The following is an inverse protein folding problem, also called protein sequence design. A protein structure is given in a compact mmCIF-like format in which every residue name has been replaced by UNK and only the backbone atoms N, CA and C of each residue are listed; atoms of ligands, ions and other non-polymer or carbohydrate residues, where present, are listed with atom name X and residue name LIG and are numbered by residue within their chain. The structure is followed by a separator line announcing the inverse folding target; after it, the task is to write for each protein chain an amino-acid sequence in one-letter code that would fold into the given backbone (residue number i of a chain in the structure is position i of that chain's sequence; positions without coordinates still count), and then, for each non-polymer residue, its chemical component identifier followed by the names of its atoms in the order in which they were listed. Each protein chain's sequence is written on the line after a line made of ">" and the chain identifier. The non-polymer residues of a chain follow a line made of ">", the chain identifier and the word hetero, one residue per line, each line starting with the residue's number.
data_IF_099770608181
#
_entry.id   IF_099770608181
#
_cell.length_a   1.000
_cell.length_b   1.000
_cell.length_c   1.000
_cell.angle_alpha   90.00
_cell.angle_beta   90.00
_cell.angle_gamma   90.00
#
_symmetry.space_group_name_H-M   'P 1'
#
loop_
_entity.id
_entity.type
_entity.pdbx_description
1 polymer ?
#
# COMPACT_ATOMS: atom_id res chain seq x y z
N UNK A 1 -7.93 15.63 1.09
CA UNK A 1 -8.07 14.23 1.87
C UNK A 1 -7.13 14.37 2.83
N UNK A 2 -6.89 14.79 4.63
CA UNK A 2 -5.41 15.23 5.49
C UNK A 2 -5.63 14.13 6.57
N UNK A 3 -4.32 13.72 6.38
CA UNK A 3 -3.92 13.27 8.17
C UNK A 3 -3.62 14.43 9.21
N UNK A 4 -4.47 14.15 10.05
CA UNK A 4 -3.79 14.62 11.45
C UNK A 4 -2.99 13.76 12.17
N UNK A 5 -2.39 14.24 12.98
CA UNK A 5 -1.43 13.22 14.02
C UNK A 5 -1.05 12.25 13.48
N UNK A 6 -0.58 12.13 12.28
CA UNK A 6 0.27 11.28 10.70
C UNK A 6 1.28 10.48 12.12
N UNK A 7 1.70 9.10 11.85
CA UNK A 7 2.84 8.98 12.48
C UNK A 7 2.95 7.56 11.18
N UNK A 8 4.63 7.69 10.62
CA UNK A 8 4.79 6.57 9.33
C UNK A 8 5.80 5.79 10.79
N UNK A 9 5.72 4.77 9.90
CA UNK A 9 6.74 3.44 10.41
C UNK A 9 6.95 2.41 9.43
N UNK A 10 8.06 1.64 9.78
CA UNK A 10 8.33 0.49 8.55
C UNK A 10 8.54 -0.72 9.60
N UNK A 11 7.30 -0.86 10.30
CA UNK A 11 7.85 -2.57 10.95
C UNK A 11 7.53 -3.51 10.32
N UNK A 12 8.38 -4.70 10.68
CA UNK A 12 8.16 -5.80 9.97
C UNK A 12 6.90 -6.82 10.41
N UNK A 13 6.11 -7.43 9.41
CA UNK A 13 5.14 -8.01 9.53
C UNK A 13 5.43 -9.71 10.58
N UNK A 14 4.36 -9.59 11.51
CA UNK A 14 4.14 -10.79 12.05
C UNK A 14 3.06 -11.89 11.70
N UNK A 15 2.49 -11.32 11.04
CA UNK A 15 1.35 -12.17 10.60
C UNK A 15 1.10 -11.35 9.14
N UNK A 16 0.44 -12.16 8.12
CA UNK A 16 -0.21 -11.66 6.87
C UNK A 16 -1.30 -10.31 7.17
N UNK A 17 -1.51 -9.32 6.68
CA UNK A 17 -1.81 -7.96 6.48
C UNK A 17 -2.94 -7.97 5.74
N UNK A 18 -3.74 -7.49 5.01
CA UNK A 18 -3.92 -6.77 3.82
C UNK A 18 -3.46 -5.38 3.37
N UNK A 19 -2.86 -4.91 2.38
CA UNK A 19 -2.02 -4.15 1.83
C UNK A 19 -3.28 -2.68 0.91
N UNK A 20 -3.33 -2.17 1.81
CA UNK A 20 -4.11 -1.00 1.56
C UNK A 20 -3.67 -0.24 0.24
N UNK A 21 -2.70 0.11 -0.51
CA UNK A 21 -1.73 0.44 -1.26
C UNK A 21 -2.31 -0.95 -2.58
N UNK A 22 -2.14 -1.96 -2.49
CA UNK A 22 -2.81 -2.90 -3.39
C UNK A 22 -4.36 -2.76 -3.81
N UNK A 23 -5.01 -2.42 -2.52
CA UNK A 23 -6.56 -2.16 -3.26
C UNK A 23 -6.71 -1.16 -4.10
N UNK A 24 -5.84 0.36 -3.48
CA UNK A 24 -5.82 1.51 -4.44
C UNK A 24 -5.54 1.44 -5.80
N UNK A 25 -4.26 0.36 -5.97
CA UNK A 25 -3.60 -0.34 -7.15
C UNK A 25 -5.21 -0.77 -8.14
N UNK A 26 -5.56 -1.99 -6.99
CA UNK A 26 -6.55 -2.53 -8.16
C UNK A 26 -7.92 -1.51 -8.67
N UNK A 27 -8.20 -0.72 -7.91
CA UNK A 27 -9.21 -0.27 -7.71
C UNK A 27 -9.12 0.57 -9.71
N UNK A 28 -7.48 1.53 -9.80
CA UNK A 28 -7.31 2.50 -10.60
C UNK A 28 -7.38 1.49 -12.09
N UNK A 29 -6.56 0.63 -11.51
CA UNK A 29 -6.23 -0.48 -12.73
C UNK A 29 -4.72 -0.62 -12.84
N UNK A 30 -4.36 -1.70 -14.04
CA UNK A 30 -2.91 -1.53 -14.55
C UNK A 30 -2.11 -1.07 -15.83
N UNK A 31 -3.43 0.03 -16.23
CA UNK A 31 -3.22 0.46 -17.66
C UNK A 31 -1.82 1.08 -18.22
N UNK A 32 -1.44 2.04 -16.85
CA UNK A 32 -0.48 2.97 -16.66
C UNK A 32 0.57 2.20 -16.53
N UNK A 33 1.08 1.13 -15.89
CA UNK A 33 2.05 0.85 -15.43
C UNK A 33 3.37 0.30 -16.63
N UNK A 34 4.22 0.20 -16.22
CA UNK A 34 5.27 -0.53 -17.08
C UNK A 34 5.68 -1.69 -16.86
N UNK A 35 6.07 -2.47 -17.63
CA UNK A 35 6.44 -4.25 -17.82
C UNK A 35 7.20 -4.48 -16.26
N UNK A 36 7.99 -3.48 -15.86
CA UNK A 36 8.84 -4.00 -14.70
C UNK A 36 7.88 -4.02 -13.48
N UNK A 37 6.85 -2.78 -13.47
CA UNK A 37 6.37 -2.39 -12.18
C UNK A 37 4.63 -3.61 -12.67
N UNK A 38 4.46 -3.70 -13.76
CA UNK A 38 3.55 -4.99 -13.99
C UNK A 38 3.98 -6.31 -13.03
N UNK A 39 5.34 -6.82 -13.41
CA UNK A 39 5.92 -7.33 -12.14
C UNK A 39 5.55 -7.63 -10.99
N UNK A 40 5.77 -6.48 -10.44
CA UNK A 40 5.77 -5.87 -8.71
C UNK A 40 4.42 -6.19 -8.57
N UNK A 41 3.58 -6.42 -9.50
CA UNK A 41 1.78 -6.12 -9.38
C UNK A 41 1.67 -7.63 -9.54
N UNK A 42 2.17 -8.21 -10.15
CA UNK A 42 2.10 -9.84 -10.37
C UNK A 42 2.59 -10.63 -9.45
N UNK A 43 3.43 -9.82 -8.30
CA UNK A 43 4.33 -10.70 -7.78
C UNK A 43 2.95 -10.52 -6.25
N UNK A 44 2.44 -9.25 -6.29
CA UNK A 44 1.72 -8.73 -5.51
C UNK A 44 0.32 -9.97 -5.36
N UNK A 45 -0.20 -10.24 -6.47
CA UNK A 45 -0.95 -11.10 -6.95
C UNK A 45 -1.22 -12.43 -6.17
N UNK A 46 0.09 -12.99 -6.69
CA UNK A 46 0.28 -14.32 -6.52
C UNK A 46 0.54 -14.18 -4.96
N UNK A 47 1.08 -13.15 -4.26
CA UNK A 47 0.22 -12.87 -2.59
C UNK A 47 -0.72 -12.78 -2.24
N UNK A 48 -1.63 -12.82 -3.04
CA UNK A 48 -3.53 -12.78 -2.60
C UNK A 48 -3.28 -10.87 -2.83
N UNK A 49 -2.73 -9.95 -2.87
CA UNK A 49 -2.12 -8.45 -2.35
C UNK A 49 -2.29 -8.68 -1.30
N UNK A 50 -1.53 -9.15 -0.21
CA UNK A 50 -1.57 -9.20 1.11
C UNK A 50 0.31 -8.88 1.64
N UNK A 51 0.41 -8.29 2.69
CA UNK A 51 1.74 -8.41 3.20
C UNK A 51 1.64 -9.84 3.89
N UNK A 52 3.05 -10.43 3.62
CA UNK A 52 3.02 -11.82 3.87
C UNK A 52 4.10 -11.49 5.42
N UNK A 53 4.24 -12.91 6.27
CA UNK A 53 4.96 -12.78 7.77
C UNK A 53 6.54 -12.42 7.08
N UNK A 54 6.71 -11.99 7.82
CA UNK A 54 8.16 -11.04 7.40
C UNK A 54 8.99 -10.17 6.75
N UNK A 55 8.01 -9.75 5.55
CA UNK A 55 8.30 -8.87 5.25
C UNK A 55 8.06 -7.09 5.93
N UNK A 56 8.95 -6.48 5.58
CA UNK A 56 8.79 -5.16 6.40
C UNK A 56 8.05 -4.17 5.12
N UNK A 57 7.21 -3.82 5.57
CA UNK A 57 6.03 -2.84 4.87
C UNK A 57 6.09 -1.67 5.82
N UNK A 58 5.36 -0.58 5.11
CA UNK A 58 4.70 0.51 5.61
C UNK A 58 3.41 1.03 6.60
N UNK A 59 3.49 1.41 7.67
CA UNK A 59 2.20 1.70 7.99
C UNK A 59 1.99 3.11 8.68
N UNK A 60 1.25 3.97 7.86
CA UNK A 60 0.89 5.18 8.31
C UNK A 60 -0.71 4.49 9.23
N UNK A 61 -0.54 5.68 10.58
CA UNK A 61 -1.37 5.63 11.28
C UNK A 61 -2.06 7.33 11.34
N UNK A 62 -3.05 7.42 12.27
CA UNK A 62 -3.83 8.74 12.80
C UNK A 62 -4.66 9.01 12.15
N UNK A 63 -5.14 10.16 12.54
CA UNK A 63 -7.15 10.53 12.06
C UNK A 63 -7.11 11.11 10.82
N UNK A 64 -7.75 10.01 9.72
CA UNK A 64 -8.31 10.49 8.26
C UNK A 64 -9.30 10.80 8.37
N UNK A 65 -9.88 11.85 7.64
CA UNK A 65 -11.47 12.35 7.78
C UNK A 65 -12.42 12.21 9.37
N UNK A 66 -10.97 12.33 10.26
CA UNK A 66 -11.74 12.58 11.60
C UNK A 66 -11.82 11.58 12.13
N UNK A 67 -11.50 9.93 11.76
CA UNK A 67 -11.29 9.21 11.71
C UNK A 67 -10.37 8.16 11.87
N UNK A 68 -9.92 7.69 13.71
CA UNK A 68 -8.41 7.14 13.54
C UNK A 68 -8.09 5.62 12.56
N UNK A 69 -7.50 6.09 11.61
CA UNK A 69 -7.14 5.31 10.56
C UNK A 69 -5.93 4.46 10.58
N UNK A 70 -5.50 3.28 9.91
CA UNK A 70 -4.20 3.00 10.15
C UNK A 70 -4.27 2.31 8.40
N UNK A 71 -3.43 2.91 7.67
CA UNK A 71 -2.83 2.53 6.37
C UNK A 71 -1.69 1.57 6.40
N UNK A 72 -1.59 0.14 5.48
CA UNK A 72 -0.09 -0.74 5.17
C UNK A 72 -0.05 -0.45 4.03
N UNK A 73 0.84 -0.89 3.73
CA UNK A 73 1.06 -1.12 2.23
C UNK A 73 2.51 -1.86 2.41
N UNK A 74 2.40 -2.50 1.27
CA UNK A 74 3.68 -3.52 1.03
C UNK A 74 5.02 -1.92 -0.06
N UNK A 75 5.77 -1.89 0.63
CA UNK A 75 6.99 -0.70 0.18
C UNK A 75 6.81 -0.44 -1.01
N UNK A 76 6.80 -1.45 -2.10
CA UNK A 76 6.66 -1.65 -3.85
C UNK A 76 5.56 -1.31 -4.10
N UNK A 77 4.82 -1.39 -3.46
CA UNK A 77 2.92 -1.03 -3.80
C UNK A 77 2.95 -0.10 -3.33
N UNK A 78 3.49 0.73 -2.56
CA UNK A 78 3.10 1.71 -1.99
C UNK A 78 3.98 3.49 -2.65
N UNK A 79 4.92 2.38 -3.14
CA UNK A 79 6.62 3.30 -4.32
C UNK A 79 5.42 4.05 -5.33
N UNK A 80 4.64 2.27 -5.67
CA UNK A 80 4.10 2.43 -7.15
C UNK A 80 2.94 3.30 -6.94
N UNK A 81 2.15 3.47 -6.07
CA UNK A 81 1.14 4.49 -5.71
C UNK A 81 1.42 5.77 -5.61
N UNK A 82 1.98 6.06 -5.13
CA UNK A 82 2.94 7.17 -5.16
C UNK A 82 3.73 7.91 -6.23
N UNK A 83 4.38 7.01 -6.97
CA UNK A 83 4.69 7.65 -8.42
C UNK A 83 3.80 7.82 -9.54
N UNK A 84 2.68 6.55 -9.41
CA UNK A 84 1.07 7.78 -10.46
C UNK A 84 0.40 8.25 -9.76
N UNK A 85 0.98 8.90 -8.45
CA UNK A 85 -0.04 9.76 -7.70
C UNK A 85 -1.88 9.03 -7.36
N UNK A 86 -1.80 7.71 -7.14
CA UNK A 86 -2.91 7.11 -7.13
C UNK A 86 -3.55 7.37 -5.82
N UNK A 87 -2.75 7.73 -4.61
CA UNK A 87 -3.39 8.19 -3.28
C UNK A 87 -3.82 9.71 -3.79
N UNK A 88 -3.78 10.73 -4.92
CA UNK A 88 -4.32 12.20 -4.78
C UNK A 88 -5.48 12.24 -5.77
N UNK A 89 -6.49 11.20 -5.85
CA UNK A 89 -7.62 10.88 -6.55
C UNK A 89 -8.82 11.79 -5.95
#
# INVERSE_FOLDING_TARGET
>A
MSWSLRTESKPRARKAYECDACEWLINVGTDDLSDDELTLYEQAKNESFSIQPGQTYVKVEGIWDGEFTVFRARLEMHALCIKHNIYDC
#
